data_IF_151120846339
#
_entry.id   IF_151120846339
#
_cell.length_a   1.000
_cell.length_b   1.000
_cell.length_c   1.000
_cell.angle_alpha   90.00
_cell.angle_beta   90.00
_cell.angle_gamma   90.00
#
_symmetry.space_group_name_H-M   'P 1'
#
loop_
_entity.id
_entity.type
_entity.pdbx_description
1 polymer ?
#
# COMPACT_ATOMS: atom_id res chain seq x y z
N UNK A 1 -19.54 7.58 -27.79
CA UNK A 1 -20.62 6.81 -27.15
C UNK A 1 -20.28 7.02 -25.58
N UNK A 2 -20.72 7.95 -25.28
CA UNK A 2 -20.98 9.00 -23.71
C UNK A 2 -21.51 8.43 -22.84
N UNK A 3 -21.15 7.60 -21.40
CA UNK A 3 -21.65 7.75 -20.20
C UNK A 3 -21.65 8.08 -19.27
N UNK A 4 -22.35 9.06 -19.02
CA UNK A 4 -22.75 9.78 -17.82
C UNK A 4 -22.81 9.49 -16.72
N UNK A 5 -21.81 9.68 -15.98
CA UNK A 5 -22.19 9.73 -14.06
C UNK A 5 -23.47 10.50 -13.72
N UNK A 6 -24.23 9.85 -12.97
CA UNK A 6 -25.18 10.59 -12.53
C UNK A 6 -25.08 10.58 -10.74
N UNK A 7 -24.75 12.10 -10.27
CA UNK A 7 -24.45 12.22 -8.92
C UNK A 7 -25.96 12.22 -8.30
N UNK A 8 -25.75 11.45 -7.04
CA UNK A 8 -26.86 11.93 -5.77
C UNK A 8 -26.61 12.96 -5.03
N UNK A 9 -27.09 13.91 -5.19
CA UNK A 9 -27.54 15.44 -4.89
C UNK A 9 -28.35 15.03 -3.63
N UNK A 10 -27.81 15.04 -2.51
CA UNK A 10 -29.00 14.89 -1.15
C UNK A 10 -28.50 16.18 -0.27
N UNK A 11 -29.68 17.26 -0.27
CA UNK A 11 -29.64 18.29 0.37
C UNK A 11 -30.08 18.15 1.54
N UNK A 12 -28.98 18.77 2.81
CA UNK A 12 -29.32 18.37 3.81
C UNK A 12 -30.41 19.66 4.63
N UNK A 13 -31.58 19.45 5.09
CA UNK A 13 -32.08 20.54 5.51
C UNK A 13 -31.87 20.11 7.05
N UNK A 14 -31.73 21.36 7.77
CA UNK A 14 -31.72 20.91 9.53
C UNK A 14 -33.50 21.37 9.76
N UNK A 15 -34.20 20.13 10.45
CA UNK A 15 -35.27 20.95 10.98
C UNK A 15 -35.22 21.05 12.52
N UNK A 16 -34.74 21.63 13.16
CA UNK A 16 -34.54 22.33 14.47
C UNK A 16 -36.32 22.85 14.62
N UNK A 17 -36.91 21.94 15.62
CA UNK A 17 -37.92 22.28 16.10
C UNK A 17 -37.67 21.83 17.63
N UNK A 18 -37.61 21.60 18.85
CA UNK A 18 -37.59 21.20 20.00
C UNK A 18 -38.46 21.79 20.69
N UNK A 19 -39.58 20.76 21.18
CA UNK A 19 -41.09 21.05 21.73
C UNK A 19 -41.42 19.99 23.05
N UNK A 20 -40.79 19.81 23.88
CA UNK A 20 -40.98 18.51 25.00
C UNK A 20 -42.05 19.41 25.60
N UNK A 21 -43.13 19.34 25.05
CA UNK A 21 -44.42 19.74 26.38
C UNK A 21 -44.64 18.41 27.45
N UNK A 22 -44.18 18.58 28.35
CA UNK A 22 -44.22 17.77 29.68
C UNK A 22 -45.49 18.42 30.10
N UNK A 23 -46.43 17.69 30.04
CA UNK A 23 -47.83 16.94 30.32
C UNK A 23 -47.31 16.16 31.50
N UNK A 24 -47.70 16.80 32.67
CA UNK A 24 -48.17 16.58 33.75
C UNK A 24 -49.21 16.14 33.85
N UNK A 25 -49.32 14.71 33.60
CA UNK A 25 -50.54 13.92 34.68
C UNK A 25 -51.11 13.62 35.89
N UNK A 26 -52.28 15.33 36.44
CA UNK A 26 -52.74 15.12 37.70
C UNK A 26 -53.28 13.91 37.77
N UNK A 27 -52.72 13.06 38.89
CA UNK A 27 -53.54 12.10 39.56
C UNK A 27 -54.36 12.23 40.13
N UNK A 28 -55.64 12.02 39.81
CA UNK A 28 -57.18 12.26 40.51
C UNK A 28 -57.34 11.23 41.28
N UNK A 29 -57.35 11.65 42.57
CA UNK A 29 -57.39 10.09 43.60
C UNK A 29 -59.42 9.77 43.85
N UNK A 30 -59.83 9.29 43.48
CA UNK A 30 -61.31 9.29 43.88
C UNK A 30 -61.52 8.41 45.05
N UNK A 31 -62.08 9.24 46.30
CA UNK A 31 -62.47 9.13 48.03
C UNK A 31 -63.39 8.46 47.48
N UNK A 32 -63.60 6.64 48.31
CA UNK A 32 -64.78 6.09 48.49
C UNK A 32 -65.29 6.33 49.81
N UNK A 33 -66.28 7.21 49.72
CA UNK A 33 -67.24 7.69 50.65
C UNK A 33 -68.15 6.52 50.95
N UNK A 34 -67.96 5.84 52.38
CA UNK A 34 -68.66 4.48 52.96
C UNK A 34 -69.40 5.13 54.06
N UNK A 35 -70.65 5.75 53.39
CA UNK A 35 -71.83 5.73 54.73
C UNK A 35 -71.61 5.16 55.66
N UNK A 36 -71.28 5.17 57.17
CA UNK A 36 -71.91 4.04 58.07
C UNK A 36 -73.07 4.86 58.02
N UNK A 37 -73.93 3.84 58.95
CA UNK A 37 -75.41 4.16 59.55
C UNK A 37 -75.65 2.99 60.38
N UNK A 38 -75.08 3.01 61.92
CA UNK A 38 -75.68 2.01 62.56
C UNK A 38 -76.81 1.66 63.24
N UNK A 39 -77.30 0.43 63.56
CA UNK A 39 -77.85 -0.03 64.83
C UNK A 39 -79.17 -0.52 64.55
N UNK A 40 -79.72 -1.84 65.03
CA UNK A 40 -80.96 -2.25 65.51
C UNK A 40 -81.98 -3.06 65.04
N UNK A 41 -81.16 -4.90 64.74
CA UNK A 41 -82.38 -6.01 65.34
C UNK A 41 -83.18 -5.96 64.43
N UNK A 42 -83.25 -7.33 63.89
CA UNK A 42 -83.93 -8.35 63.61
C UNK A 42 -84.52 -8.42 61.83
N UNK A 43 -84.79 -10.03 61.74
CA UNK A 43 -85.29 -10.48 60.96
C UNK A 43 -85.22 -10.45 59.41
N UNK A 44 -84.67 -11.61 58.94
CA UNK A 44 -84.46 -12.63 58.01
C UNK A 44 -85.15 -12.08 56.48
N UNK A 45 -85.06 -11.39 55.64
CA UNK A 45 -85.18 -11.27 54.43
C UNK A 45 -84.04 -11.99 52.89
N UNK A 46 -84.24 -13.30 52.69
CA UNK A 46 -83.48 -13.70 51.36
C UNK A 46 -83.64 -13.18 50.41
N UNK A 47 -83.66 -11.44 50.06
CA UNK A 47 -83.91 -10.78 48.86
C UNK A 47 -83.57 -9.29 48.73
N UNK A 48 -82.36 -9.28 49.09
CA UNK A 48 -81.48 -7.82 48.72
C UNK A 48 -80.84 -8.06 47.17
N UNK A 49 -81.37 -7.94 46.16
CA UNK A 49 -81.14 -7.81 44.77
C UNK A 49 -79.35 -6.98 44.97
N UNK A 50 -78.24 -8.34 44.46
CA UNK A 50 -77.06 -7.75 44.41
C UNK A 50 -77.11 -6.75 43.14
N UNK A 51 -76.46 -5.51 43.20
CA UNK A 51 -76.55 -4.66 42.36
C UNK A 51 -75.97 -5.24 41.08
N UNK A 52 -76.80 -5.79 40.18
CA UNK A 52 -76.61 -6.62 38.67
C UNK A 52 -75.54 -5.28 37.88
N UNK A 53 -74.82 -4.94 37.78
CA UNK A 53 -73.53 -4.09 36.94
C UNK A 53 -74.61 -4.26 35.40
N UNK A 54 -74.77 -3.21 34.88
CA UNK A 54 -74.91 -2.94 33.71
C UNK A 54 -73.92 -3.85 32.73
N UNK A 55 -74.17 -4.71 31.79
CA UNK A 55 -73.40 -5.70 30.93
C UNK A 55 -72.77 -5.24 29.97
N UNK A 56 -73.19 -4.04 29.56
CA UNK A 56 -72.64 -2.99 28.07
C UNK A 56 -71.77 -2.05 29.09
N UNK A 57 -71.98 -1.38 30.61
CA UNK A 57 -70.96 -0.34 31.13
C UNK A 57 -69.77 -1.43 31.27
N UNK A 58 -70.13 -2.97 31.44
CA UNK A 58 -69.02 -3.47 32.00
C UNK A 58 -68.08 -3.98 30.78
N UNK A 59 -68.69 -4.19 29.83
CA UNK A 59 -68.02 -4.48 28.18
C UNK A 59 -67.42 -3.34 28.18
N UNK A 60 -67.86 -2.13 27.79
CA UNK A 60 -67.13 -0.83 27.52
C UNK A 60 -65.79 -0.37 28.64
N UNK A 61 -65.97 -0.79 29.52
CA UNK A 61 -64.95 -0.82 30.72
C UNK A 61 -63.91 -1.24 30.81
N UNK A 62 -63.87 -2.87 30.44
CA UNK A 62 -62.89 -3.89 29.65
C UNK A 62 -62.05 -3.58 28.35
N UNK A 63 -62.75 -2.98 27.27
CA UNK A 63 -62.34 -2.43 25.97
C UNK A 63 -61.24 -1.21 26.75
N UNK A 64 -62.02 -0.24 27.22
CA UNK A 64 -61.22 1.44 27.70
C UNK A 64 -60.14 0.41 28.34
N UNK A 65 -60.03 -0.46 29.31
CA UNK A 65 -58.95 -1.05 30.10
C UNK A 65 -57.54 -1.53 29.00
N UNK A 66 -58.66 -2.76 28.25
CA UNK A 66 -57.63 -3.12 26.90
C UNK A 66 -56.38 -2.09 26.34
N UNK A 67 -57.42 -1.31 25.66
CA UNK A 67 -57.05 0.03 25.03
C UNK A 67 -56.01 0.45 26.07
N UNK A 68 -56.33 1.01 27.10
CA UNK A 68 -54.95 1.96 27.99
C UNK A 68 -53.93 0.90 28.24
N UNK A 69 -54.13 -0.06 28.17
CA UNK A 69 -52.98 -1.64 28.19
C UNK A 69 -51.93 -1.36 26.77
N UNK A 70 -52.84 -1.67 25.91
CA UNK A 70 -52.46 -1.69 24.55
C UNK A 70 -51.27 -0.34 24.75
N UNK A 71 -51.75 1.04 24.93
CA UNK A 71 -51.31 1.88 24.55
C UNK A 71 -50.21 2.50 25.26
N UNK A 72 -50.11 2.06 26.76
CA UNK A 72 -48.88 1.67 27.29
C UNK A 72 -47.72 0.79 26.81
N UNK A 73 -48.04 -0.25 26.43
CA UNK A 73 -47.27 -1.40 25.93
C UNK A 73 -46.64 -0.97 24.60
N UNK A 74 -47.34 -0.01 23.70
CA UNK A 74 -46.41 0.71 22.54
C UNK A 74 -45.87 1.50 22.71
N UNK A 75 -46.73 2.83 23.58
CA UNK A 75 -45.16 3.75 23.85
C UNK A 75 -43.77 3.60 24.90
N UNK A 76 -44.32 2.22 25.38
CA UNK A 76 -42.95 1.63 26.23
C UNK A 76 -41.75 1.15 25.30
N UNK A 77 -42.99 0.39 24.39
CA UNK A 77 -41.75 -0.20 23.28
C UNK A 77 -41.55 0.76 22.03
N UNK A 78 -41.70 1.68 21.74
CA UNK A 78 -41.49 3.12 20.96
C UNK A 78 -40.35 3.91 21.58
N UNK A 79 -40.37 4.17 23.13
CA UNK A 79 -39.05 4.80 23.94
C UNK A 79 -38.37 3.82 23.78
N UNK A 80 -37.97 2.44 24.32
CA UNK A 80 -37.02 1.85 24.39
C UNK A 80 -36.16 1.33 22.72
N UNK A 81 -37.20 1.50 21.48
CA UNK A 81 -36.43 1.83 20.32
C UNK A 81 -35.90 3.17 20.10
N UNK A 82 -36.45 4.20 20.56
CA UNK A 82 -36.09 5.31 20.25
C UNK A 82 -34.96 5.47 20.82
N UNK A 83 -34.49 5.01 22.51
CA UNK A 83 -33.54 5.29 22.77
C UNK A 83 -32.67 4.24 21.90
N UNK A 84 -32.88 3.18 21.61
CA UNK A 84 -31.48 2.44 20.90
C UNK A 84 -31.36 2.96 19.92
N UNK A 85 -32.05 3.22 19.14
CA UNK A 85 -31.47 4.15 17.29
C UNK A 85 -30.77 5.23 18.13
N UNK A 86 -31.42 5.85 19.05
CA UNK A 86 -30.21 7.27 19.62
C UNK A 86 -28.82 6.50 20.17
N UNK A 87 -28.78 5.52 20.75
CA UNK A 87 -27.75 4.89 21.25
C UNK A 87 -26.88 4.39 19.97
N UNK A 88 -27.62 3.71 19.09
CA UNK A 88 -26.61 3.60 17.88
C UNK A 88 -25.91 4.44 16.85
N UNK A 89 -26.80 5.77 16.86
CA UNK A 89 -26.52 6.83 16.43
C UNK A 89 -25.38 7.24 16.63
N UNK A 90 -25.19 7.36 18.22
CA UNK A 90 -24.08 8.20 18.81
C UNK A 90 -23.31 7.39 19.00
N UNK A 91 -22.84 5.94 18.96
CA UNK A 91 -21.88 4.77 18.97
C UNK A 91 -21.32 5.06 17.27
N UNK A 92 -22.06 5.02 16.39
CA UNK A 92 -21.77 5.15 15.21
C UNK A 92 -20.83 6.17 14.73
N UNK A 93 -21.38 7.53 15.50
CA UNK A 93 -20.83 8.88 15.42
C UNK A 93 -19.78 8.68 16.19
N UNK A 94 -19.09 7.78 16.85
CA UNK A 94 -17.94 7.85 17.82
C UNK A 94 -17.28 6.88 17.21
N UNK A 95 -17.49 6.11 16.57
CA UNK A 95 -16.79 4.87 16.00
C UNK A 95 -16.35 5.79 14.89
N UNK A 96 -17.04 6.46 13.44
CA UNK A 96 -16.71 7.00 12.76
C UNK A 96 -15.43 8.73 12.86
N UNK A 97 -15.99 8.80 14.05
CA UNK A 97 -15.04 9.84 14.17
C UNK A 97 -13.47 9.54 14.95
N UNK A 98 -13.66 8.14 15.71
CA UNK A 98 -12.25 7.53 15.81
C UNK A 98 -11.61 6.79 14.59
N UNK A 99 -11.98 6.17 13.70
CA UNK A 99 -11.87 5.73 12.53
C UNK A 99 -11.26 7.03 11.36
N UNK A 100 -11.82 8.21 11.74
CA UNK A 100 -11.42 9.33 10.96
C UNK A 100 -10.06 9.94 11.56
N UNK A 101 -9.85 10.08 12.80
CA UNK A 101 -8.64 10.27 13.70
C UNK A 101 -7.32 9.59 13.65
N UNK A 102 -7.51 7.85 13.62
CA UNK A 102 -6.85 7.13 13.65
C UNK A 102 -6.42 7.00 12.05
N UNK A 103 -6.73 6.90 11.17
CA UNK A 103 -6.48 7.17 10.00
C UNK A 103 -5.92 8.01 9.69
N UNK A 104 -5.79 9.50 10.11
CA UNK A 104 -5.32 10.30 9.83
C UNK A 104 -3.96 10.41 10.90
N UNK A 105 -4.06 9.97 11.54
CA UNK A 105 -2.72 9.79 12.45
C UNK A 105 -1.70 9.03 12.27
N UNK A 106 -2.18 7.88 11.26
CA UNK A 106 -1.54 6.82 10.17
C UNK A 106 -0.70 7.52 9.17
N UNK A 107 -1.31 8.31 8.83
CA UNK A 107 -1.50 9.30 7.61
C UNK A 107 -0.02 9.86 7.58
N UNK A 108 -0.14 10.80 8.58
CA UNK A 108 1.00 11.84 9.38
C UNK A 108 2.06 10.95 9.62
N UNK A 109 1.75 9.96 10.53
CA UNK A 109 3.43 9.12 10.53
C UNK A 109 4.17 8.48 9.39
N UNK A 110 3.05 8.44 8.48
CA UNK A 110 3.49 7.31 7.60
C UNK A 110 4.29 8.65 6.61
N UNK A 111 3.85 10.02 6.40
CA UNK A 111 4.44 11.20 5.91
C UNK A 111 5.66 11.82 6.40
N UNK A 112 5.60 11.06 7.95
CA UNK A 112 6.55 11.71 8.87
C UNK A 112 8.01 10.90 8.18
N UNK A 113 7.68 10.02 8.21
CA UNK A 113 8.50 8.47 7.65
C UNK A 113 9.16 8.87 6.62
N UNK A 114 8.48 9.41 5.64
CA UNK A 114 8.76 9.58 4.39
C UNK A 114 9.61 10.48 4.27
N UNK A 115 9.18 11.94 4.57
CA UNK A 115 10.08 12.84 4.73
C UNK A 115 11.36 12.84 5.60
N UNK A 116 11.67 11.89 6.01
CA UNK A 116 12.58 11.89 7.03
C UNK A 116 13.65 10.65 6.37
N UNK A 117 12.81 10.14 5.19
CA UNK A 117 14.02 9.40 4.60
C UNK A 117 14.43 10.03 3.46
N UNK A 118 13.56 10.52 2.46
CA UNK A 118 13.49 11.87 1.66
C UNK A 118 15.04 12.61 2.03
N UNK A 119 14.96 13.45 2.99
CA UNK A 119 15.79 14.40 3.85
C UNK A 119 17.18 12.99 3.80
N UNK A 120 17.63 12.21 4.75
CA UNK A 120 18.54 11.69 4.84
C UNK A 120 19.19 10.91 3.30
N UNK A 121 18.33 10.63 2.17
CA UNK A 121 19.06 10.89 0.97
C UNK A 121 19.13 12.24 0.21
N UNK A 122 18.53 12.73 0.51
CA UNK A 122 19.31 14.27 0.32
C UNK A 122 20.05 14.44 0.99
N UNK A 123 20.59 14.75 2.36
CA UNK A 123 21.85 14.84 2.57
C UNK A 123 22.86 14.23 2.31
N UNK A 124 22.61 12.71 1.85
CA UNK A 124 23.72 11.63 1.77
C UNK A 124 23.70 12.11 -0.23
N UNK A 125 22.98 12.61 -1.30
CA UNK A 125 23.81 13.00 -2.08
C UNK A 125 24.18 14.26 -1.87
N UNK A 126 23.96 15.45 -1.24
CA UNK A 126 24.38 16.48 -1.74
C UNK A 126 26.00 16.32 -0.69
N UNK A 127 26.78 15.47 0.48
CA UNK A 127 27.31 14.67 0.95
C UNK A 127 28.55 14.28 -0.20
N UNK A 128 27.88 13.45 -0.94
CA UNK A 128 28.26 12.78 -1.96
C UNK A 128 28.75 13.40 -3.20
N UNK A 129 27.92 14.36 -3.89
CA UNK A 129 28.01 15.25 -4.92
C UNK A 129 29.46 16.84 -4.23
N UNK A 130 28.61 16.93 -3.00
CA UNK A 130 30.25 17.82 -2.74
C UNK A 130 31.43 16.98 -2.84
N UNK A 131 31.75 16.00 -2.05
CA UNK A 131 32.80 15.36 -2.10
C UNK A 131 32.90 14.76 -4.04
N UNK A 132 32.22 14.61 -5.01
CA UNK A 132 32.90 14.21 -6.27
C UNK A 132 33.34 15.99 -6.65
N UNK A 133 32.93 17.10 -6.50
CA UNK A 133 33.72 18.00 -6.68
C UNK A 133 34.60 17.93 -5.96
N UNK A 134 34.85 18.03 -4.64
CA UNK A 134 36.65 18.18 -4.62
C UNK A 134 37.35 17.26 -5.40
N UNK A 135 37.15 15.92 -5.48
CA UNK A 135 37.33 14.80 -6.51
C UNK A 135 38.37 15.77 -7.55
N UNK A 136 36.79 15.75 -8.10
CA UNK A 136 36.86 16.71 -9.57
C UNK A 136 38.03 17.71 -9.73
N UNK A 137 38.12 18.62 -9.15
CA UNK A 137 39.01 19.70 -8.60
C UNK A 137 40.25 19.61 -8.81
N UNK A 138 40.70 18.08 -7.58
CA UNK A 138 42.25 17.59 -7.66
C UNK A 138 42.74 16.77 -8.39
N UNK A 139 41.68 16.24 -9.64
CA UNK A 139 41.96 15.57 -10.08
C UNK A 139 42.52 16.89 -11.62
N UNK A 140 41.95 17.56 -11.70
CA UNK A 140 41.66 18.86 -12.72
C UNK A 140 43.31 19.57 -12.33
N UNK A 141 43.53 19.62 -11.17
CA UNK A 141 44.95 20.32 -10.64
C UNK A 141 46.00 19.15 -11.30
N UNK A 142 45.69 18.15 -11.16
CA UNK A 142 46.75 17.16 -11.49
C UNK A 142 46.96 17.18 -12.42
N UNK A 143 46.16 17.04 -13.46
CA UNK A 143 46.01 16.90 -15.12
C UNK A 143 46.71 18.19 -15.35
N UNK A 144 46.47 19.49 -14.71
CA UNK A 144 47.23 20.78 -15.16
C UNK A 144 48.78 20.43 -15.06
N UNK A 145 49.22 19.79 -13.91
CA UNK A 145 50.41 19.83 -13.49
C UNK A 145 51.27 18.96 -14.38
N UNK A 146 50.23 17.97 -14.78
CA UNK A 146 50.86 16.57 -15.96
C UNK A 146 51.09 17.22 -17.67
N UNK A 147 49.96 18.32 -17.88
CA UNK A 147 50.25 18.96 -19.01
C UNK A 147 51.50 19.73 -19.22
N UNK A 148 51.91 20.98 -18.15
CA UNK A 148 52.94 21.46 -18.21
C UNK A 148 54.29 20.87 -18.02
N UNK A 149 53.97 19.33 -17.18
CA UNK A 149 55.67 18.52 -17.00
C UNK A 149 55.58 18.12 -19.07
N UNK A 150 54.74 17.73 -19.65
CA UNK A 150 54.45 16.96 -20.92
C UNK A 150 55.15 18.07 -21.66
N UNK A 151 54.35 19.35 -22.10
CA UNK A 151 55.09 21.04 -23.08
C UNK A 151 56.50 21.33 -22.24
N UNK A 152 56.85 21.12 -20.58
CA UNK A 152 58.42 21.04 -20.49
C UNK A 152 59.22 19.84 -21.32
N UNK A 153 58.31 18.73 -21.00
CA UNK A 153 59.50 17.16 -21.67
C UNK A 153 59.81 17.14 -23.17
N UNK A 154 58.24 18.35 -23.77
CA UNK A 154 58.50 18.25 -25.14
C UNK A 154 59.83 19.66 -25.59
N UNK A 155 59.02 20.56 -24.77
CA UNK A 155 60.64 21.57 -25.02
C UNK A 155 62.20 21.44 -24.54
N UNK A 156 62.33 20.64 -23.94
CA UNK A 156 63.51 19.84 -23.26
C UNK A 156 64.15 18.58 -24.72
N UNK A 157 62.84 18.14 -25.10
CA UNK A 157 63.73 16.83 -26.14
C UNK A 157 63.95 15.61 -25.29
N UNK A 158 63.12 15.88 -24.26
CA UNK A 158 63.53 14.52 -23.21
C UNK A 158 62.77 13.14 -23.81
N UNK A 159 62.12 13.53 -24.44
CA UNK A 159 61.33 12.25 -24.90
C UNK A 159 61.50 11.78 -26.07
N UNK A 160 62.50 12.44 -26.93
CA UNK A 160 63.29 11.47 -27.17
C UNK A 160 65.12 10.61 -26.97
N UNK A 161 65.38 11.54 -26.04
CA UNK A 161 66.52 11.31 -25.17
C UNK A 161 66.19 9.57 -24.78
N UNK A 162 65.06 9.50 -23.81
CA UNK A 162 64.44 8.43 -23.33
C UNK A 162 64.44 7.19 -24.52
N UNK A 163 64.11 7.45 -25.61
CA UNK A 163 63.98 6.54 -26.37
C UNK A 163 65.61 6.72 -27.31
N UNK A 164 66.67 7.38 -27.34
CA UNK A 164 67.70 7.13 -27.54
C UNK A 164 68.77 6.26 -27.00
N UNK A 165 68.51 6.05 -25.06
CA UNK A 165 69.32 5.64 -24.06
C UNK A 165 68.59 3.76 -24.01
N UNK A 166 67.61 3.15 -24.64
CA UNK A 166 67.07 1.93 -24.98
C UNK A 166 68.88 1.45 -25.17
N UNK A 167 69.42 0.54 -24.59
CA UNK A 167 69.92 -0.66 -24.73
C UNK A 167 69.05 -1.60 -25.06
N UNK A 168 69.47 -2.56 -26.19
CA UNK A 168 68.97 -3.59 -27.02
C UNK A 168 68.58 -4.79 -25.86
N UNK A 169 67.40 -4.88 -25.45
CA UNK A 169 66.15 -5.67 -25.07
C UNK A 169 66.08 -6.99 -25.49
N UNK A 170 66.82 -7.81 -25.23
CA UNK A 170 67.22 -9.52 -25.00
C UNK A 170 65.64 -9.89 -26.09
N UNK A 171 65.52 -10.34 -26.69
CA UNK A 171 64.17 -10.87 -27.74
C UNK A 171 63.97 -12.09 -26.90
N UNK A 172 64.29 -12.25 -26.06
CA UNK A 172 63.57 -13.65 -25.12
C UNK A 172 62.46 -12.86 -24.04
N UNK A 173 63.07 -11.75 -23.32
CA UNK A 173 62.18 -11.11 -22.32
C UNK A 173 61.27 -10.38 -23.23
N UNK A 174 61.35 -9.95 -24.48
CA UNK A 174 59.94 -9.73 -25.25
C UNK A 174 58.89 -10.87 -25.99
N UNK A 175 59.64 -11.80 -26.19
CA UNK A 175 58.65 -13.01 -26.29
C UNK A 175 57.65 -13.60 -25.04
N UNK A 176 58.08 -13.44 -23.79
CA UNK A 176 57.91 -13.70 -22.11
C UNK A 176 56.86 -12.78 -22.27
N UNK A 177 57.32 -11.60 -22.87
CA UNK A 177 55.80 -10.52 -22.26
C UNK A 177 54.56 -10.14 -23.89
N UNK A 178 54.96 -10.49 -24.13
CA UNK A 178 54.09 -11.09 -25.44
C UNK A 178 53.26 -12.22 -25.21
N UNK A 179 53.99 -13.02 -24.67
CA UNK A 179 53.08 -14.49 -23.87
C UNK A 179 51.72 -13.93 -22.95
N UNK A 180 52.55 -13.35 -22.09
CA UNK A 180 52.01 -12.54 -20.80
C UNK A 180 50.98 -11.98 -21.48
N UNK A 181 51.32 -10.92 -22.38
CA UNK A 181 50.04 -9.99 -22.89
C UNK A 181 49.06 -10.75 -23.70
N UNK A 182 49.13 -11.94 -24.10
CA UNK A 182 48.46 -12.85 -24.81
C UNK A 182 47.11 -13.52 -23.66
N UNK A 183 47.74 -14.21 -22.71
CA UNK A 183 47.53 -14.42 -21.76
C UNK A 183 46.75 -13.43 -20.92
N UNK A 184 46.80 -12.28 -20.89
CA UNK A 184 45.70 -11.16 -20.08
C UNK A 184 44.89 -11.09 -21.27
N UNK A 185 45.13 -10.92 -22.51
CA UNK A 185 44.39 -10.88 -23.89
C UNK A 185 43.32 -12.04 -23.84
N UNK A 186 43.11 -13.07 -23.74
CA UNK A 186 42.89 -14.35 -22.90
C UNK A 186 41.97 -13.88 -22.10
N UNK A 187 42.17 -13.57 -21.01
CA UNK A 187 41.39 -13.40 -19.66
C UNK A 187 40.59 -11.87 -19.62
N UNK A 188 41.26 -11.06 -20.80
CA UNK A 188 40.59 -9.88 -20.78
C UNK A 188 39.59 -9.60 -21.98
N UNK A 189 39.66 -10.73 -22.74
CA UNK A 189 38.55 -10.88 -23.71
C UNK A 189 37.33 -11.67 -22.79
N UNK A 190 36.37 -10.63 -22.27
CA UNK A 190 35.58 -11.10 -21.28
C UNK A 190 34.82 -11.71 -22.02
N UNK A 191 34.77 -12.84 -21.79
CA UNK A 191 33.81 -14.14 -22.06
C UNK A 191 32.65 -15.05 -20.93
N UNK A 192 33.42 -14.57 -19.56
CA UNK A 192 32.82 -15.29 -18.21
C UNK A 192 32.02 -14.41 -17.49
N UNK A 193 32.13 -13.09 -17.47
CA UNK A 193 30.92 -12.53 -16.75
C UNK A 193 29.78 -12.44 -17.67
N UNK A 194 30.18 -12.13 -18.73
CA UNK A 194 28.94 -11.49 -19.93
C UNK A 194 28.51 -13.03 -19.97
N UNK A 195 28.66 -13.89 -20.08
CA UNK A 195 27.90 -15.36 -20.36
C UNK A 195 27.30 -15.77 -19.05
N UNK A 196 27.54 -15.52 -17.52
CA UNK A 196 27.20 -15.92 -16.74
C UNK A 196 26.11 -14.74 -16.40
N UNK A 197 26.09 -13.87 -16.59
CA UNK A 197 24.42 -12.90 -16.81
C UNK A 197 23.64 -13.44 -17.57
N UNK A 198 24.00 -13.78 -18.94
CA UNK A 198 23.13 -14.14 -19.72
C UNK A 198 22.34 -15.53 -19.54
N UNK A 199 23.43 -16.58 -19.03
CA UNK A 199 22.87 -18.13 -17.86
C UNK A 199 22.08 -17.49 -16.51
N UNK A 200 21.99 -16.34 -15.70
CA UNK A 200 21.44 -15.88 -14.94
C UNK A 200 20.03 -15.68 -15.46
N UNK A 201 20.34 -14.51 -16.49
CA UNK A 201 18.44 -13.93 -17.04
C UNK A 201 17.89 -15.26 -17.76
N UNK A 202 18.61 -16.07 -17.77
CA UNK A 202 17.76 -17.28 -18.82
C UNK A 202 17.28 -18.13 -17.93
N UNK A 203 17.91 -18.94 -16.90
CA UNK A 203 17.55 -19.39 -15.64
C UNK A 203 16.17 -19.16 -14.77
N UNK A 204 16.34 -17.25 -14.55
CA UNK A 204 15.30 -16.60 -13.89
C UNK A 204 14.32 -16.61 -14.78
N UNK A 205 14.11 -16.52 -16.24
CA UNK A 205 13.11 -16.51 -17.04
C UNK A 205 12.55 -17.68 -17.31
N UNK A 206 12.94 -19.05 -17.08
CA UNK A 206 12.57 -20.16 -17.05
C UNK A 206 11.91 -20.80 -16.04
N UNK A 207 12.43 -19.95 -14.94
CA UNK A 207 11.16 -19.95 -13.36
C UNK A 207 10.33 -19.60 -13.30
N UNK A 208 10.16 -17.99 -14.01
CA UNK A 208 9.01 -17.11 -14.40
C UNK A 208 7.99 -18.00 -15.13
N UNK A 209 8.28 -18.75 -16.08
CA UNK A 209 7.80 -19.16 -16.97
C UNK A 209 7.10 -20.02 -16.45
N UNK A 210 7.95 -21.44 -15.83
CA UNK A 210 7.30 -22.45 -15.18
C UNK A 210 5.95 -22.22 -14.04
N UNK A 211 6.63 -20.99 -12.87
CA UNK A 211 5.50 -20.54 -12.48
C UNK A 211 4.03 -20.45 -12.97
N UNK A 212 4.38 -19.01 -13.97
CA UNK A 212 3.03 -18.56 -14.92
C UNK A 212 2.11 -20.38 -15.59
N UNK A 213 2.61 -20.93 -15.59
CA UNK A 213 2.27 -22.58 -15.96
C UNK A 213 1.51 -22.83 -15.14
N UNK A 214 1.97 -23.01 -13.76
CA UNK A 214 1.34 -23.79 -12.33
C UNK A 214 0.48 -22.52 -11.82
N UNK A 215 0.75 -21.26 -11.50
CA UNK A 215 -0.59 -20.48 -11.02
C UNK A 215 -1.75 -20.09 -11.34
N UNK A 216 -1.22 -19.67 -13.35
CA UNK A 216 -2.51 -19.65 -13.62
C UNK A 216 -2.29 -19.74 -15.25
N UNK A 217 -2.83 -20.29 -16.86
CA UNK A 217 -2.02 -20.01 -17.68
C UNK A 217 -2.67 -19.37 -18.41
N UNK A 218 -1.75 -17.75 -18.42
CA UNK A 218 -1.89 -16.46 -18.88
C UNK A 218 -1.35 -17.24 -20.63
N UNK A 219 -1.84 -17.50 -21.90
CA UNK A 219 -1.31 -17.46 -22.99
C UNK A 219 -0.34 -16.55 -23.12
N UNK A 220 -1.35 -15.65 -23.17
CA UNK A 220 -0.42 -14.68 -23.54
C UNK A 220 0.88 -14.02 -23.04
N UNK A 221 0.73 -14.20 -21.44
CA UNK A 221 2.01 -13.44 -20.95
C UNK A 221 3.37 -14.89 -21.00
N UNK A 222 2.64 -16.36 -21.11
CA UNK A 222 3.59 -16.91 -21.52
C UNK A 222 4.60 -17.33 -23.14
N UNK A 223 3.69 -15.98 -24.08
CA UNK A 223 3.92 -16.45 -25.43
C UNK A 223 4.81 -15.25 -25.76
N UNK A 224 4.69 -14.43 -24.60
CA UNK A 224 5.80 -13.01 -24.58
C UNK A 224 6.89 -13.27 -24.01
N UNK A 225 6.46 -14.15 -22.76
CA UNK A 225 8.27 -14.37 -22.13
C UNK A 225 8.74 -15.40 -22.99
N UNK A 226 8.08 -16.19 -23.74
CA UNK A 226 9.25 -17.41 -24.81
C UNK A 226 9.48 -16.78 -25.98
N UNK A 227 8.66 -15.41 -26.47
CA UNK A 227 9.59 -14.37 -27.39
C UNK A 227 11.08 -13.89 -27.30
N UNK A 228 10.44 -13.50 -25.47
CA UNK A 228 11.79 -12.98 -25.17
C UNK A 228 12.65 -14.09 -24.66
N UNK A 229 12.63 -15.15 -24.22
CA UNK A 229 13.53 -16.20 -24.10
C UNK A 229 13.90 -16.97 -25.31
N UNK A 230 13.61 -16.75 -26.17
CA UNK A 230 13.93 -17.32 -27.76
C UNK A 230 15.30 -16.12 -28.29
N UNK A 231 14.50 -14.86 -27.81
CA UNK A 231 15.92 -13.74 -28.32
C UNK A 231 17.26 -14.40 -27.18
N UNK A 232 17.29 -14.52 -25.86
CA UNK A 232 18.04 -14.50 -25.41
C UNK A 232 19.07 -15.55 -25.90
N UNK A 233 18.83 -16.78 -26.21
CA UNK A 233 19.34 -17.91 -26.19
C UNK A 233 19.80 -17.42 -27.89
N UNK A 234 19.06 -16.58 -28.99
CA UNK A 234 19.94 -16.59 -30.18
C UNK A 234 21.14 -15.18 -29.83
N UNK A 235 21.05 -14.84 -29.16
CA UNK A 235 22.04 -13.66 -28.67
C UNK A 235 23.22 -14.15 -27.50
N UNK A 236 22.84 -15.46 -26.83
CA UNK A 236 24.03 -16.61 -26.36
C UNK A 236 24.47 -16.98 -27.55
N UNK A 237 24.02 -17.79 -28.03
CA UNK A 237 24.66 -19.00 -29.11
C UNK A 237 25.19 -18.16 -30.43
N UNK A 238 24.65 -16.58 -30.46
CA UNK A 238 25.57 -15.48 -31.25
C UNK A 238 26.92 -15.22 -30.74
N UNK A 239 26.83 -14.86 -29.18
CA UNK A 239 28.57 -14.54 -28.56
C UNK A 239 29.57 -16.23 -28.75
N UNK A 240 28.92 -16.91 -28.44
CA UNK A 240 29.46 -18.67 -28.38
C UNK A 240 29.81 -18.75 -29.95
N UNK A 241 29.66 -18.63 -31.10
CA UNK A 241 29.51 -18.55 -32.25
C UNK A 241 30.86 -17.83 -32.84
N UNK A 242 30.77 -16.67 -32.33
CA UNK A 242 31.64 -15.37 -32.01
C UNK A 242 33.23 -15.68 -31.80
N UNK A 243 33.01 -16.36 -30.03
CA UNK A 243 34.43 -16.53 -29.50
C UNK A 243 34.86 -18.20 -30.27
N UNK A 244 34.05 -18.63 -30.79
CA UNK A 244 34.89 -20.40 -31.70
C UNK A 244 35.13 -19.78 -33.29
N UNK A 245 34.70 -18.78 -33.01
CA UNK A 245 35.38 -18.24 -35.21
C UNK A 245 36.91 -17.41 -34.65
N UNK A 246 36.47 -16.95 -33.22
CA UNK A 246 38.20 -16.09 -33.03
C UNK A 246 39.15 -17.38 -32.49
N UNK A 247 38.62 -18.44 -31.76
CA UNK A 247 39.49 -19.61 -31.90
C UNK A 247 40.07 -20.22 -33.14
N UNK A 248 39.19 -19.77 -34.24
CA UNK A 248 39.24 -21.07 -34.89
C UNK A 248 40.58 -20.44 -36.34
N UNK A 249 39.95 -18.54 -36.18
CA UNK A 249 41.17 -17.75 -36.75
C UNK A 249 42.46 -17.76 -36.09
N UNK A 250 42.71 -17.92 -35.27
CA UNK A 250 44.09 -18.06 -34.54
C UNK A 250 44.88 -19.34 -34.80
N UNK A 251 44.24 -20.30 -35.77
CA UNK A 251 44.70 -21.76 -35.69
C UNK A 251 44.40 -21.83 -37.50
N UNK A 252 44.34 -20.73 -38.34
CA UNK A 252 43.81 -20.75 -39.61
C UNK A 252 45.76 -20.27 -40.45
N UNK A 253 46.25 -19.45 -39.20
CA UNK A 253 47.40 -18.63 -40.38
C UNK A 253 48.75 -19.73 -40.03
N UNK A 254 48.70 -20.76 -39.80
CA UNK A 254 49.98 -21.71 -40.20
C UNK A 254 49.73 -22.53 -41.41
N UNK A 255 49.70 -22.53 -42.54
CA UNK A 255 50.10 -23.03 -43.84
C UNK A 255 49.50 -22.09 -45.16
N UNK A 256 50.87 -21.78 -45.42
CA UNK A 256 51.40 -21.56 -46.44
C UNK A 256 52.49 -21.14 -46.35
#
# INVERSE_FOLDING_TARGET
MINTLQSFRTSLTPNVLSNASKHSISRTQFICLSKSTGDGTSDSDPDRPKPEGDTRRQELLARIAMLQTSKVRLTDFLDERSDYLTKFAEEANAEFDKVGEDAMKDLDEASSRILENIESKMQAFEESAGLNRLEIEENDNKLAEFEEQIVEDRNEGLFFKSLRDKKPVDIEKAKEETERIQEVTKVSAGSKSRRNIYLGLIGILVVTIADSFVSSPDWRKVAVLGAILVALLTQFVYEQTLLSEEVDKGKGNKKE
#
